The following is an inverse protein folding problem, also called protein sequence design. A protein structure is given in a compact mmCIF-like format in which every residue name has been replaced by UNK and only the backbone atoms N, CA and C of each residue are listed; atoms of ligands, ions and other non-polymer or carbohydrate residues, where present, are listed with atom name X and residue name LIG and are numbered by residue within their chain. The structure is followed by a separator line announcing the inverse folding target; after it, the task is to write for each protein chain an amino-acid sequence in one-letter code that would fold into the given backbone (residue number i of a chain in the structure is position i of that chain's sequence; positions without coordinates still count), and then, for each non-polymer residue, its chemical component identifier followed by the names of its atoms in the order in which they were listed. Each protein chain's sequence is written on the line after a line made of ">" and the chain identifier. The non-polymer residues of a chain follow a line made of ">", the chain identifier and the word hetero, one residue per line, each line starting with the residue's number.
data_IF_815144255808
#
_entry.id   IF_815144255808
#
_cell.length_a   1.000
_cell.length_b   1.000
_cell.length_c   1.000
_cell.angle_alpha   90.00
_cell.angle_beta   90.00
_cell.angle_gamma   90.00
#
_symmetry.space_group_name_H-M   'P 1'
#
loop_
_entity.id
_entity.type
_entity.pdbx_description
1 polymer ?
#
# COMPACT_ATOMS: atom_id res chain seq x y z
N UNK A 1 10.61 -27.85 6.62
CA UNK A 1 10.14 -28.33 5.73
C UNK A 1 10.89 -27.30 4.55
N UNK A 2 11.47 -28.26 3.56
CA UNK A 2 12.02 -27.05 2.62
C UNK A 2 10.83 -26.78 1.50
N UNK A 3 10.95 -25.08 1.20
CA UNK A 3 9.83 -24.55 -0.15
C UNK A 3 11.32 -24.41 -0.72
N UNK A 4 10.72 -24.81 -1.82
CA UNK A 4 11.23 -24.27 -3.60
C UNK A 4 10.60 -24.02 -4.60
N UNK A 5 9.98 -23.32 -4.74
CA UNK A 5 8.77 -22.63 -5.56
C UNK A 5 9.04 -21.61 -6.35
N UNK A 6 8.00 -21.00 -7.60
CA UNK A 6 8.20 -19.97 -8.12
C UNK A 6 6.72 -19.50 -7.75
N UNK A 7 6.35 -18.17 -7.37
CA UNK A 7 5.38 -17.79 -7.61
C UNK A 7 4.30 -16.73 -8.12
N UNK A 8 3.52 -16.21 -8.51
CA UNK A 8 2.93 -15.16 -9.59
C UNK A 8 2.06 -14.54 -8.02
N UNK A 9 1.82 -13.29 -8.09
CA UNK A 9 1.03 -12.64 -7.12
C UNK A 9 0.37 -11.68 -7.80
N UNK A 10 -0.96 -11.09 -7.16
CA UNK A 10 -1.96 -9.98 -7.61
C UNK A 10 -0.92 -9.21 -7.49
N UNK A 11 -1.24 -8.14 -8.42
CA UNK A 11 -0.61 -6.71 -8.76
C UNK A 11 -0.81 -6.05 -7.50
N UNK A 12 0.80 -5.20 -7.49
CA UNK A 12 0.90 -3.64 -6.18
C UNK A 12 -0.36 -2.99 -6.43
N UNK A 13 -1.25 -3.14 -4.84
CA UNK A 13 -2.49 -2.44 -4.56
C UNK A 13 -2.35 -0.92 -5.09
N UNK A 14 -1.34 -0.26 -4.45
CA UNK A 14 -1.00 1.55 -4.87
C UNK A 14 -0.89 1.24 -6.45
N UNK A 15 -0.68 0.91 -7.24
CA UNK A 15 -0.45 1.14 -8.57
C UNK A 15 -2.22 0.58 -9.18
N UNK A 16 -2.66 -0.01 -8.38
CA UNK A 16 -3.78 -0.68 -9.11
C UNK A 16 -4.65 0.14 -8.72
N UNK A 17 -5.01 1.15 -7.56
CA UNK A 17 -5.98 2.62 -7.07
C UNK A 17 -6.25 3.15 -8.32
N UNK A 18 -4.38 3.97 -8.69
CA UNK A 18 -3.99 4.61 -9.71
C UNK A 18 -3.96 4.38 -11.07
N UNK A 19 -4.15 3.26 -11.32
CA UNK A 19 -4.72 2.88 -12.67
C UNK A 19 -6.15 3.06 -13.02
N UNK A 20 -7.10 2.38 -12.46
CA UNK A 20 -8.37 2.56 -12.40
C UNK A 20 -8.78 4.11 -12.35
N UNK A 21 -7.91 5.31 -11.42
CA UNK A 21 -8.84 6.34 -11.26
C UNK A 21 -8.09 7.27 -12.50
N UNK A 22 -7.07 6.81 -13.50
CA UNK A 22 -6.66 7.40 -14.20
C UNK A 22 -6.97 7.29 -15.37
N UNK A 23 -6.99 5.86 -15.88
CA UNK A 23 -7.47 5.78 -16.75
C UNK A 23 -9.59 5.67 -17.08
N UNK A 24 -10.21 5.82 -15.63
CA UNK A 24 -11.53 6.19 -16.37
C UNK A 24 -11.70 8.06 -16.28
N UNK A 25 -10.48 8.74 -16.53
CA UNK A 25 -10.34 9.68 -17.16
C UNK A 25 -9.81 9.82 -18.26
N UNK A 26 -9.05 8.93 -18.76
CA UNK A 26 -7.98 8.96 -20.09
C UNK A 26 -9.21 9.35 -21.56
N UNK A 27 -8.49 10.03 -22.26
CA UNK A 27 -8.79 10.13 -24.10
C UNK A 27 -8.87 8.46 -24.79
N UNK A 28 -9.81 7.61 -24.32
CA UNK A 28 -10.01 6.27 -25.36
C UNK A 28 -9.88 4.83 -23.83
N UNK A 29 -9.57 4.29 -24.64
CA UNK A 29 -10.04 2.57 -23.73
C UNK A 29 -8.44 1.88 -23.13
N UNK A 30 -8.63 1.82 -21.43
CA UNK A 30 -7.48 1.45 -21.21
C UNK A 30 -7.59 -0.37 -20.96
N UNK A 31 -6.37 -0.86 -21.00
CA UNK A 31 -6.44 -2.19 -20.44
C UNK A 31 -6.09 -2.44 -19.38
N UNK A 32 -6.03 -3.46 -18.11
CA UNK A 32 -5.49 -3.55 -17.06
C UNK A 32 -5.80 -4.77 -16.56
N UNK A 33 -4.38 -5.59 -16.38
CA UNK A 33 -4.33 -7.21 -16.46
C UNK A 33 -3.40 -7.24 -15.23
N UNK A 34 -3.84 -8.26 -14.67
CA UNK A 34 -3.04 -8.53 -12.73
C UNK A 34 -3.43 -7.47 -11.60
N UNK A 35 -5.20 -6.65 -12.05
CA UNK A 35 -5.51 -6.08 -10.97
C UNK A 35 -5.41 -6.52 -9.51
N UNK A 36 -4.88 -6.03 -8.43
CA UNK A 36 -4.80 -6.42 -7.17
C UNK A 36 -6.31 -6.59 -6.68
N UNK A 37 -6.83 -8.18 -6.24
CA UNK A 37 -7.87 -8.61 -6.14
C UNK A 37 -8.76 -8.15 -4.71
N UNK A 38 -8.18 -7.55 -3.64
CA UNK A 38 -8.38 -7.05 -2.46
C UNK A 38 -9.80 -6.00 -2.34
N UNK A 39 -10.61 -6.08 -1.66
CA UNK A 39 -11.35 -5.52 -1.25
C UNK A 39 -11.26 -3.83 -1.70
N UNK A 40 -9.91 -3.47 -0.90
CA UNK A 40 -9.73 -2.35 -0.80
C UNK A 40 -9.71 -2.00 -2.58
N UNK A 41 -8.99 -2.22 -3.40
CA UNK A 41 -9.38 -2.15 -4.73
C UNK A 41 -10.86 -2.27 -5.63
N UNK A 42 -11.80 -3.11 -4.76
CA UNK A 42 -13.10 -3.24 -5.27
C UNK A 42 -13.86 -1.89 -4.69
N UNK A 43 -13.66 -1.21 -3.59
CA UNK A 43 -14.53 -0.38 -3.25
C UNK A 43 -13.92 0.81 -4.13
N UNK A 44 -12.76 1.06 -4.96
CA UNK A 44 -12.13 2.00 -5.66
C UNK A 44 -12.76 1.67 -6.80
N UNK A 45 -13.01 0.32 -7.17
CA UNK A 45 -14.24 0.52 -8.91
C UNK A 45 -15.34 1.06 -8.39
N UNK A 46 -16.09 -0.01 -7.67
CA UNK A 46 -17.64 0.60 -6.89
C UNK A 46 -17.46 2.46 -7.05
N UNK A 47 -16.77 3.17 -6.32
CA UNK A 47 -16.81 4.18 -6.13
C UNK A 47 -16.75 5.31 -7.76
N UNK A 48 -15.84 4.47 -8.13
CA UNK A 48 -15.41 5.51 -9.64
C UNK A 48 -16.85 5.07 -10.38
N UNK A 49 -17.41 3.69 -10.41
CA UNK A 49 -19.06 3.51 -11.23
C UNK A 49 -19.87 4.02 -10.97
N UNK A 50 -20.03 4.46 -9.36
CA UNK A 50 -20.55 5.67 -9.01
C UNK A 50 -21.33 6.43 -9.49
N UNK A 51 -19.61 6.86 -10.06
CA UNK A 51 -19.42 8.62 -10.37
C UNK A 51 -19.17 8.30 -12.09
N UNK A 52 -20.07 7.08 -12.39
CA UNK A 52 -20.48 6.85 -13.65
C UNK A 52 -19.33 6.41 -14.30
N UNK A 53 -18.08 6.18 -14.10
CA UNK A 53 -17.26 5.52 -15.35
C UNK A 53 -17.49 4.25 -15.58
N UNK A 54 -16.74 4.13 -17.00
CA UNK A 54 -17.08 3.05 -17.63
C UNK A 54 -16.15 1.58 -17.13
N UNK A 55 -16.32 0.77 -16.30
CA UNK A 55 -15.36 -0.55 -16.10
C UNK A 55 -16.07 -1.70 -16.36
N UNK A 56 -15.71 -2.60 -16.72
CA UNK A 56 -15.51 -3.98 -17.78
C UNK A 56 -14.92 -5.10 -16.52
N UNK A 57 -14.77 -5.82 -15.71
CA UNK A 57 -14.35 -6.90 -15.63
C UNK A 57 -14.87 -8.08 -16.27
N UNK A 58 -13.78 -8.79 -16.92
CA UNK A 58 -13.05 -9.90 -18.24
C UNK A 58 -12.56 -10.87 -17.43
N UNK A 59 -12.70 -11.59 -16.28
CA UNK A 59 -11.81 -12.77 -16.02
C UNK A 59 -10.61 -11.58 -15.33
N UNK A 60 -8.86 -12.01 -15.45
CA UNK A 60 -8.39 -11.16 -15.33
C UNK A 60 -8.03 -9.76 -15.70
N UNK A 61 -8.61 -9.54 -16.87
CA UNK A 61 -8.63 -8.32 -17.52
C UNK A 61 -9.58 -7.22 -17.35
N UNK A 62 -9.19 -5.75 -16.79
CA UNK A 62 -10.04 -5.05 -16.20
C UNK A 62 -10.14 -4.02 -17.76
N UNK A 63 -10.79 -3.84 -18.69
CA UNK A 63 -11.43 -2.86 -19.70
C UNK A 63 -11.72 -1.73 -19.55
N UNK A 64 -11.34 -0.47 -19.54
CA UNK A 64 -12.04 0.71 -18.93
C UNK A 64 -12.16 1.85 -20.05
N UNK A 65 -12.96 2.18 -20.15
CA UNK A 65 -13.51 3.57 -21.03
C UNK A 65 -13.62 4.81 -20.64
N UNK A 66 -12.74 5.81 -20.76
CA UNK A 66 -12.45 6.99 -20.31
C UNK A 66 -13.34 7.72 -20.07
N UNK A 67 -13.97 8.63 -19.47
CA UNK A 67 -15.28 9.51 -19.80
C UNK A 67 -15.35 10.53 -18.78
N UNK A 68 -16.01 11.40 -18.70
CA UNK A 68 -16.09 12.66 -17.74
C UNK A 68 -16.99 11.85 -16.89
N UNK A 69 -16.61 12.27 -15.54
CA UNK A 69 -17.09 11.80 -14.05
C UNK A 69 -18.47 12.69 -13.75
N UNK A 70 -19.36 11.88 -13.52
CA UNK A 70 -20.63 12.95 -12.85
C UNK A 70 -20.66 12.59 -10.95
N UNK A 71 -21.30 13.58 -10.75
CA UNK A 71 -21.70 13.51 -9.32
C UNK A 71 -22.32 12.07 -8.69
N UNK A 72 -21.89 11.86 -7.52
CA UNK A 72 -22.62 10.31 -7.49
C UNK A 72 -23.72 10.59 -7.17
N UNK A 73 -24.68 9.44 -7.16
CA UNK A 73 -26.62 9.81 -6.31
C UNK A 73 -26.10 9.44 -4.80
N UNK A 74 -25.61 8.67 -4.36
CA UNK A 74 -25.46 8.27 -2.81
C UNK A 74 -24.01 8.10 -2.68
N UNK A 75 -23.97 8.32 -0.85
CA UNK A 75 -22.50 8.57 -0.52
C UNK A 75 -21.12 7.19 -0.64
N UNK A 76 -20.35 7.82 -1.21
CA UNK A 76 -18.95 6.73 -1.72
C UNK A 76 -19.01 5.64 -0.51
N UNK A 77 -19.17 4.62 -0.71
CA UNK A 77 -18.46 3.65 0.79
C UNK A 77 -17.18 3.24 0.32
N UNK A 78 -16.14 3.70 1.03
CA UNK A 78 -14.56 3.04 0.87
C UNK A 78 -14.40 1.80 1.48
N UNK A 79 -15.03 1.40 2.05
CA UNK A 79 -15.26 0.22 3.26
C UNK A 79 -14.16 0.38 4.31
N UNK A 80 -12.86 -0.73 3.94
CA UNK A 80 -11.90 -0.20 4.65
C UNK A 80 -10.39 0.30 4.28
N UNK A 81 -10.62 0.72 3.30
CA UNK A 81 -9.84 1.47 2.41
C UNK A 81 -9.31 3.17 2.33
N UNK A 82 -8.20 2.97 3.54
CA UNK A 82 -7.87 4.70 3.49
C UNK A 82 -7.01 4.90 2.24
N UNK A 83 -6.91 4.52 1.42
CA UNK A 83 -6.04 4.74 -0.15
C UNK A 83 -7.00 5.40 -0.92
N UNK A 84 -8.86 4.63 -1.01
CA UNK A 84 -9.58 5.23 -1.69
C UNK A 84 -10.36 6.29 -0.94
N UNK A 85 -10.16 6.27 -0.22
CA UNK A 85 -10.74 7.76 0.70
C UNK A 85 -10.20 8.80 0.50
N UNK A 86 -8.57 8.69 0.80
CA UNK A 86 -7.82 9.81 0.46
C UNK A 86 -7.51 10.53 -0.68
N UNK A 87 -7.05 9.30 -1.76
CA UNK A 87 -6.78 9.41 -3.21
C UNK A 87 -7.67 9.74 -3.92
N UNK A 88 -9.13 9.56 -3.58
CA UNK A 88 -10.61 9.59 -4.73
C UNK A 88 -11.37 11.30 -3.93
N UNK A 89 -10.74 11.85 -2.72
CA UNK A 89 -10.57 12.64 -2.22
C UNK A 89 -10.12 13.93 -3.30
N UNK A 90 -8.82 13.66 -3.62
CA UNK A 90 -8.33 14.42 -4.61
C UNK A 90 -8.70 14.38 -6.07
N UNK A 91 -9.09 12.94 -6.63
CA UNK A 91 -9.34 12.85 -8.16
C UNK A 91 -10.56 13.56 -8.18
N UNK A 92 -11.38 13.09 -7.25
CA UNK A 92 -13.28 13.56 -8.06
C UNK A 92 -13.18 15.29 -7.45
N UNK A 93 -12.58 15.48 -6.44
CA UNK A 93 -12.41 17.30 -6.80
C UNK A 93 -11.15 17.80 -7.87
N UNK A 94 -10.44 17.03 -8.85
CA UNK A 94 -9.87 17.33 -9.64
C UNK A 94 -11.36 17.44 -10.89
N UNK A 95 -12.34 16.68 -10.97
CA UNK A 95 -13.16 16.52 -12.05
C UNK A 95 -14.75 17.78 -11.69
N UNK A 96 -14.36 18.39 -10.61
CA UNK A 96 -15.20 19.38 -10.08
C UNK A 96 -16.37 19.10 -9.77
N UNK A 97 -16.34 16.90 -8.88
CA UNK A 97 -17.55 17.30 -8.40
C UNK A 97 -17.87 17.73 -6.96
N UNK A 98 -19.63 17.48 -6.81
CA UNK A 98 -19.67 17.24 -5.24
C UNK A 98 -20.35 15.46 -4.73
N UNK A 99 -19.52 15.11 -3.54
CA UNK A 99 -20.10 14.12 -3.15
C UNK A 99 -19.51 13.40 -1.95
N UNK A 100 -19.89 12.84 -0.91
CA UNK A 100 -19.75 12.43 0.53
C UNK A 100 -18.57 10.68 -0.13
N UNK A 101 -18.19 10.82 1.22
CA UNK A 101 -16.68 9.34 1.55
C UNK A 101 -17.92 8.68 3.12
N UNK A 102 -17.22 7.74 2.52
CA UNK A 102 -17.97 6.70 4.08
C UNK A 102 -17.21 5.72 3.98
N UNK A 103 -17.21 4.80 5.02
CA UNK A 103 -16.21 3.77 5.32
C UNK A 103 -16.54 2.89 6.16
N UNK A 104 -15.70 1.75 6.65
CA UNK A 104 -16.39 1.06 8.31
C UNK A 104 -15.90 1.81 9.18
N UNK A 105 -16.30 0.94 10.49
CA UNK A 105 -16.21 1.90 11.70
C UNK A 105 -14.61 1.34 11.84
N UNK A 106 -13.36 0.59 11.38
CA UNK A 106 -12.24 1.33 11.62
C UNK A 106 -11.52 2.03 10.70
N UNK A 107 -12.03 2.44 9.25
CA UNK A 107 -11.60 3.42 8.39
C UNK A 107 -11.95 4.84 9.36
N UNK A 108 -13.21 5.08 9.70
CA UNK A 108 -13.92 6.29 10.29
C UNK A 108 -13.34 6.51 11.47
N UNK A 109 -12.43 5.81 12.13
CA UNK A 109 -11.40 6.51 13.30
C UNK A 109 -10.68 7.08 12.85
N UNK A 110 -9.81 6.94 11.43
CA UNK A 110 -8.88 7.16 10.98
C UNK A 110 -8.77 8.66 10.76
N UNK A 111 -7.67 9.28 11.04
CA UNK A 111 -7.68 11.22 11.11
C UNK A 111 -7.21 11.28 9.13
N UNK A 112 -8.10 12.03 9.11
CA UNK A 112 -8.81 12.66 7.43
C UNK A 112 -8.14 14.07 7.37
N UNK A 113 -7.80 14.85 8.30
CA UNK A 113 -7.10 16.17 8.64
C UNK A 113 -6.01 16.42 7.65
N UNK A 114 -5.08 15.29 7.40
CA UNK A 114 -4.33 15.31 6.54
C UNK A 114 -4.26 15.78 5.14
N UNK A 115 -5.64 15.34 4.54
CA UNK A 115 -5.82 15.66 3.17
C UNK A 115 -7.15 16.88 3.44
N UNK A 116 -7.36 17.03 4.43
CA UNK A 116 -8.61 18.48 4.63
C UNK A 116 -7.93 19.51 4.07
N UNK A 117 -7.11 20.07 5.14
CA UNK A 117 -6.09 20.90 4.83
C UNK A 117 -5.95 20.96 3.64
N UNK A 118 -5.26 20.45 3.16
CA UNK A 118 -4.71 21.24 1.84
C UNK A 118 -5.80 21.05 0.51
N UNK A 119 -6.62 20.10 0.68
CA UNK A 119 -7.84 20.73 -0.42
C UNK A 119 -8.80 21.89 0.09
N UNK A 120 -8.86 22.14 1.00
CA UNK A 120 -9.44 23.17 1.38
C UNK A 120 -8.67 24.45 1.06
N UNK A 121 -6.99 24.03 1.48
CA UNK A 121 -6.57 25.42 0.73
C UNK A 121 -6.62 25.70 -1.04
N UNK A 122 -6.90 24.48 -1.47
CA UNK A 122 -6.99 24.03 -3.16
C UNK A 122 -8.16 24.99 -3.29
N UNK A 123 -9.18 24.80 -2.38
CA UNK A 123 -10.93 25.95 -2.38
C UNK A 123 -12.16 25.04 -2.41
N UNK A 124 -11.77 23.43 -2.35
CA UNK A 124 -12.73 22.44 -1.79
C UNK A 124 -13.05 23.36 -0.32
N UNK A 125 -14.97 23.07 -0.61
CA UNK A 125 -15.66 23.23 0.98
C UNK A 125 -15.57 21.59 0.88
N UNK A 126 -15.00 21.21 2.66
CA UNK A 126 -15.28 19.78 3.68
C UNK A 126 -16.07 20.17 4.86
N UNK A 127 -16.73 19.09 4.90
CA UNK A 127 -17.26 19.15 6.11
C UNK A 127 -16.98 17.78 6.63
N UNK A 128 -16.50 17.38 7.90
CA UNK A 128 -16.46 16.34 8.30
C UNK A 128 -16.75 15.82 10.04
N UNK A 129 -16.53 14.75 10.61
CA UNK A 129 -17.09 15.14 11.55
C UNK A 129 -15.67 14.90 12.55
N UNK A 130 -15.34 16.08 13.06
CA UNK A 130 -13.99 16.24 13.45
C UNK A 130 -12.86 15.91 13.44
N UNK A 131 -12.71 16.26 11.70
CA UNK A 131 -11.78 15.54 10.94
C UNK A 131 -10.99 13.91 10.79
N UNK A 132 -12.59 13.41 10.83
CA UNK A 132 -12.67 12.08 10.72
C UNK A 132 -13.64 11.54 9.12
N UNK A 133 -14.12 10.30 9.12
CA UNK A 133 -15.53 9.96 8.38
C UNK A 133 -17.19 10.24 8.98
N UNK A 134 -17.93 10.82 8.18
CA UNK A 134 -18.05 10.88 6.73
C UNK A 134 -17.58 12.51 6.10
N UNK A 135 -16.96 12.14 5.11
CA UNK A 135 -16.80 13.66 4.60
C UNK A 135 -17.44 13.76 3.34
N UNK A 136 -18.22 15.28 3.34
CA UNK A 136 -18.73 15.79 2.20
C UNK A 136 -17.39 16.65 1.41
N UNK A 137 -18.00 16.38 0.35
CA UNK A 137 -16.41 17.26 -0.48
C UNK A 137 -17.61 18.28 -1.87
N UNK A 138 -17.55 19.45 -1.77
CA UNK A 138 -18.37 20.11 -2.79
C UNK A 138 -16.53 20.79 -3.25
N UNK A 139 -16.44 20.72 -4.68
CA UNK A 139 -15.33 21.09 -5.78
C UNK A 139 -15.92 21.58 -6.85
N UNK A 140 -17.11 21.94 -6.64
CA UNK A 140 -17.74 22.53 -7.90
C UNK A 140 -17.26 23.97 -8.54
N UNK A 141 -16.43 24.64 -7.37
CA UNK A 141 -15.70 25.59 -7.84
C UNK A 141 -14.79 25.54 -7.89
N UNK A 142 -13.98 26.54 -8.78
CA UNK A 142 -12.30 26.20 -8.94
C UNK A 142 -11.38 26.63 -7.87
N UNK A 143 -10.76 25.07 -8.31
CA UNK A 143 -9.38 25.06 -7.44
C UNK A 143 -8.70 25.67 -8.17
N UNK A 144 -7.53 26.00 -6.64
CA UNK A 144 -6.25 26.65 -6.98
C UNK A 144 -5.36 25.34 -7.03
N UNK A 145 -4.02 26.21 -6.86
CA UNK A 145 -2.47 25.28 -6.97
C UNK A 145 -2.34 26.05 -5.78
N UNK A 146 -1.36 24.58 -4.76
CA UNK A 146 -1.03 25.23 -4.12
C UNK A 146 0.22 24.76 -3.68
N UNK A 147 1.44 25.50 -2.69
CA UNK A 147 2.60 25.22 -2.09
C UNK A 147 2.37 24.62 -1.35
N UNK A 148 2.22 23.60 -0.73
CA UNK A 148 2.09 22.47 0.35
C UNK A 148 3.30 22.07 1.30
N UNK A 149 3.87 22.16 1.80
CA UNK A 149 5.01 21.37 2.40
C UNK A 149 4.45 20.46 3.76
N UNK A 150 4.47 19.43 3.42
CA UNK A 150 4.34 18.46 4.15
C UNK A 150 4.53 17.77 5.42
N UNK A 151 4.19 18.07 6.94
CA UNK A 151 4.36 17.29 7.71
C UNK A 151 5.01 16.75 7.95
N UNK A 152 4.09 15.43 7.29
CA UNK A 152 5.02 14.03 7.71
C UNK A 152 5.08 13.62 6.36
N UNK A 153 5.68 12.48 6.15
CA UNK A 153 6.18 11.88 4.51
C UNK A 153 4.79 11.14 4.38
N UNK A 154 4.09 11.05 3.27
CA UNK A 154 2.79 10.36 2.94
C UNK A 154 2.11 10.48 1.91
N UNK A 155 2.70 9.19 1.22
CA UNK A 155 2.22 8.96 -0.57
C UNK A 155 0.63 9.11 -0.48
N UNK A 156 0.06 8.99 0.28
CA UNK A 156 -2.01 8.87 0.09
C UNK A 156 -1.58 10.71 0.25
N UNK A 157 -1.06 11.60 1.06
CA UNK A 157 -1.50 12.98 0.97
C UNK A 157 -1.00 13.92 0.06
N UNK A 158 0.59 13.07 -0.27
CA UNK A 158 0.85 13.66 -1.39
C UNK A 158 0.24 13.48 -3.16
N UNK A 159 0.04 12.29 -2.98
CA UNK A 159 -1.24 11.95 -4.13
C UNK A 159 -2.46 12.79 -4.56
N UNK A 160 -3.09 12.69 -3.29
CA UNK A 160 -4.26 13.39 -3.16
C UNK A 160 -4.11 14.86 -3.73
N UNK A 161 -3.15 15.87 -3.04
CA UNK A 161 -2.96 16.92 -3.86
C UNK A 161 -2.79 17.20 -5.17
N UNK A 162 -1.27 15.93 -5.44
CA UNK A 162 -0.90 16.00 -7.17
C UNK A 162 -2.32 15.40 -8.24
N UNK A 163 -3.42 14.63 -7.65
CA UNK A 163 -4.42 14.65 -8.30
C UNK A 163 -4.91 15.45 -8.49
N UNK A 164 -5.61 16.59 -7.77
CA UNK A 164 -6.35 17.74 -7.38
C UNK A 164 -5.79 18.76 -8.04
N UNK A 165 -4.69 18.86 -8.33
CA UNK A 165 -4.04 19.36 -9.01
C UNK A 165 -4.17 19.47 -10.61
N UNK A 166 -4.47 18.20 -10.99
CA UNK A 166 -4.93 17.94 -12.50
C UNK A 166 -5.91 18.76 -12.86
N UNK A 167 -6.81 19.08 -12.18
CA UNK A 167 -7.96 19.93 -12.27
C UNK A 167 -7.65 21.56 -11.94
N UNK A 168 -6.43 21.90 -11.59
CA UNK A 168 -6.43 23.30 -10.90
C UNK A 168 -6.26 24.32 -11.58
N UNK A 169 -6.27 25.66 -11.44
CA UNK A 169 -6.51 27.02 -12.77
C UNK A 169 -4.94 27.10 -12.64
N UNK A 170 -3.65 26.41 -11.31
CA UNK A 170 -2.29 27.06 -11.43
C UNK A 170 -1.74 25.78 -11.07
N UNK A 171 -0.74 25.50 -11.00
CA UNK A 171 0.40 24.44 -10.56
C UNK A 171 0.20 24.07 -9.28
N UNK A 172 0.59 23.34 -8.54
CA UNK A 172 0.70 22.57 -7.59
C UNK A 172 1.99 22.17 -6.86
N UNK A 173 2.81 22.73 -5.91
CA UNK A 173 4.03 22.16 -5.67
C UNK A 173 3.71 21.59 -4.16
N UNK A 174 4.53 20.38 -4.15
CA UNK A 174 4.19 19.40 -2.87
C UNK A 174 5.80 19.31 -2.82
N UNK A 175 6.15 19.73 -1.28
CA UNK A 175 7.68 19.39 -0.72
C UNK A 175 7.58 18.35 0.37
N UNK A 176 8.30 17.14 0.36
CA UNK A 176 8.48 15.79 1.38
C UNK A 176 10.06 15.99 2.06
N UNK A 177 9.51 15.56 3.14
CA UNK A 177 10.95 15.04 4.35
C UNK A 177 11.44 14.46 4.24
N UNK A 178 11.14 13.61 3.70
CA UNK A 178 11.26 11.97 2.90
C UNK A 178 10.79 11.63 2.21
N UNK A 179 11.20 11.14 0.87
CA UNK A 179 10.51 10.71 -0.11
C UNK A 179 9.88 9.12 0.30
N UNK A 180 8.76 9.67 0.07
CA UNK A 180 7.63 8.49 -0.26
C UNK A 180 6.70 8.10 -1.36
N UNK A 181 6.34 6.76 -1.41
CA UNK A 181 5.66 6.26 -2.47
C UNK A 181 5.45 7.01 -3.87
N UNK A 182 5.88 7.41 -5.01
CA UNK A 182 6.54 7.89 -6.23
C UNK A 182 5.17 7.10 -7.54
N UNK A 183 4.49 6.30 -7.57
CA UNK A 183 3.32 5.83 -8.32
C UNK A 183 2.44 6.75 -9.30
N UNK A 184 1.95 7.46 -8.42
CA UNK A 184 1.26 8.97 -9.01
C UNK A 184 2.25 9.13 -9.94
N UNK A 185 3.66 10.13 -9.89
CA UNK A 185 4.32 10.88 -10.31
C UNK A 185 4.80 10.17 -11.75
N UNK A 186 5.17 8.71 -11.71
CA UNK A 186 5.31 8.07 -12.31
C UNK A 186 4.46 7.83 -13.62
N UNK A 187 3.04 6.89 -13.00
CA UNK A 187 2.08 7.05 -13.89
C UNK A 187 1.12 8.22 -14.48
N UNK A 188 1.19 9.43 -13.78
CA UNK A 188 0.79 10.66 -14.56
C UNK A 188 1.91 11.05 -15.66
N UNK A 189 3.27 10.97 -15.62
CA UNK A 189 3.94 11.27 -16.44
C UNK A 189 3.95 10.28 -18.02
N UNK A 190 3.79 9.23 -17.84
CA UNK A 190 3.28 8.07 -18.11
C UNK A 190 2.06 7.71 -18.94
N UNK A 191 1.33 8.85 -18.39
CA UNK A 191 -0.12 9.16 -19.22
C UNK A 191 -0.05 10.79 -19.97
N UNK A 192 0.81 11.19 -20.16
CA UNK A 192 1.29 12.59 -20.17
C UNK A 192 1.17 13.27 -19.77
N UNK A 193 0.55 13.48 -18.35
CA UNK A 193 0.69 14.55 -17.85
C UNK A 193 1.67 15.50 -17.27
N UNK A 194 2.19 16.97 -17.20
CA UNK A 194 2.94 17.00 -16.79
C UNK A 194 3.66 17.72 -15.37
N UNK A 195 4.48 16.79 -14.74
CA UNK A 195 4.98 16.38 -13.70
C UNK A 195 6.22 16.30 -13.47
N UNK A 196 6.82 17.54 -13.06
CA UNK A 196 8.47 17.81 -12.33
C UNK A 196 8.67 16.92 -11.35
N UNK A 197 9.60 16.40 -11.29
CA UNK A 197 10.10 15.68 -9.46
C UNK A 197 11.70 16.11 -9.39
N UNK A 198 11.57 16.95 -8.38
CA UNK A 198 12.97 17.62 -8.38
C UNK A 198 13.51 16.97 -6.62
N UNK A 199 14.23 16.19 -6.59
CA UNK A 199 14.64 15.28 -5.22
C UNK A 199 13.41 15.22 -4.75
N UNK A 200 13.06 15.78 -3.45
CA UNK A 200 11.69 16.10 -2.72
C UNK A 200 10.60 17.01 -2.96
N UNK A 201 11.02 18.00 -3.78
CA UNK A 201 10.01 18.73 -4.86
C UNK A 201 9.16 18.15 -5.70
N UNK A 202 7.95 18.51 -5.36
CA UNK A 202 6.80 17.49 -6.74
C UNK A 202 5.75 18.81 -7.20
N UNK A 203 6.06 18.49 -8.58
CA UNK A 203 5.11 19.95 -9.50
C UNK A 203 4.69 19.07 -10.19
N UNK A 204 3.32 19.72 -9.84
CA UNK A 204 2.14 18.78 -10.94
C UNK A 204 1.78 20.11 -11.70
N UNK A 205 1.30 19.94 -12.92
CA UNK A 205 0.76 21.19 -13.82
C UNK A 205 -1.02 20.65 -13.84
N UNK A 206 -1.88 21.51 -14.78
CA UNK A 206 -2.98 21.20 -14.45
C UNK A 206 -3.19 20.68 -16.04
N UNK A 207 -4.54 19.73 -16.18
CA UNK A 207 -4.14 18.78 -17.46
C UNK A 207 -5.06 20.04 -18.47
N UNK A 208 -3.62 20.16 -19.96
CA UNK A 208 -4.04 21.15 -21.04
C UNK A 208 -4.43 20.13 -21.65
N UNK A 209 -4.47 18.82 -21.44
CA UNK A 209 -5.07 17.50 -22.76
C UNK A 209 -5.55 16.42 -21.60
N UNK A 210 -6.35 15.73 -22.37
CA UNK A 210 -6.30 14.50 -21.91
C UNK A 210 -5.37 13.65 -21.53
N UNK A 211 -5.37 12.80 -20.49
CA UNK A 211 -4.17 11.71 -19.87
C UNK A 211 -5.07 10.64 -21.74
N UNK A 212 -3.41 10.18 -21.77
CA UNK A 212 -3.88 8.86 -22.67
C UNK A 212 -3.83 7.86 -21.95
N UNK A 213 -5.12 6.98 -22.86
CA UNK A 213 -5.02 5.42 -22.49
C UNK A 213 -3.77 4.57 -21.71
N UNK A 214 -4.20 3.73 -21.02
CA UNK A 214 -2.73 2.95 -20.98
C UNK A 214 -3.53 1.36 -21.38
N UNK A 215 -2.15 0.47 -21.49
CA UNK A 215 -2.13 -1.62 -21.18
C UNK A 215 -1.44 -1.70 -20.59
N UNK A 216 -1.54 -2.08 -18.96
CA UNK A 216 -0.84 -2.32 -18.07
C UNK A 216 -1.01 -3.63 -17.59
N UNK A 217 0.17 -4.19 -17.51
CA UNK A 217 0.14 -5.49 -16.58
C UNK A 217 0.84 -5.44 -15.19
N UNK A 218 -0.03 -4.92 -14.09
CA UNK A 218 0.67 -4.90 -13.02
C UNK A 218 1.26 -5.29 -12.41
N UNK A 219 2.67 -5.19 -12.10
CA UNK A 219 3.42 -5.75 -11.21
C UNK A 219 3.41 -6.47 -9.86
N UNK A 220 3.95 -7.49 -9.98
CA UNK A 220 3.26 -8.18 -8.22
C UNK A 220 3.54 -7.23 -6.99
N UNK A 221 2.69 -7.10 -5.76
CA UNK A 221 2.91 -6.54 -4.97
C UNK A 221 3.94 -6.67 -3.82
N UNK A 222 5.32 -5.85 -3.90
CA UNK A 222 6.35 -6.66 -2.63
C UNK A 222 6.06 -6.88 -1.32
N UNK A 223 4.81 -5.63 -1.11
CA UNK A 223 4.55 -6.02 0.30
C UNK A 223 3.46 -7.25 0.63
N UNK A 224 2.66 -7.71 -0.09
CA UNK A 224 2.25 -9.09 -0.55
C UNK A 224 3.37 -10.41 -0.26
N UNK A 225 4.08 -10.17 -1.34
CA UNK A 225 5.61 -11.14 -1.63
C UNK A 225 5.99 -11.49 -0.36
N UNK A 226 6.20 -10.14 0.31
CA UNK A 226 7.12 -10.03 1.79
C UNK A 226 6.78 -10.82 2.93
N UNK A 227 5.32 -11.69 2.79
CA UNK A 227 4.22 -13.14 3.77
C UNK A 227 5.59 -14.18 3.01
N UNK A 228 5.59 -14.46 2.12
CA UNK A 228 5.88 -15.33 1.43
C UNK A 228 7.33 -16.05 1.30
N UNK A 229 7.60 -14.34 1.26
CA UNK A 229 9.42 -14.46 0.88
C UNK A 229 9.76 -14.48 2.43
N UNK A 230 9.43 -14.20 3.85
CA UNK A 230 9.75 -14.40 5.05
C UNK A 230 9.72 -16.05 5.27
N UNK A 231 8.52 -16.49 4.81
CA UNK A 231 8.21 -17.73 5.30
C UNK A 231 9.06 -18.95 4.64
N UNK A 232 9.62 -18.76 3.26
CA UNK A 232 10.55 -19.25 2.78
C UNK A 232 12.07 -19.21 3.16
N UNK A 233 12.42 -17.87 3.58
CA UNK A 233 13.67 -17.57 4.02
C UNK A 233 14.02 -18.50 5.48
N UNK A 234 12.72 -18.49 6.76
CA UNK A 234 12.97 -18.94 7.97
C UNK A 234 12.79 -20.61 7.71
N UNK A 235 12.40 -21.37 6.34
CA UNK A 235 12.30 -22.82 6.32
C UNK A 235 13.45 -23.34 6.09
N UNK A 236 13.95 -23.94 6.40
CA UNK A 236 15.10 -24.43 6.09
C UNK A 236 15.92 -25.16 4.70
N UNK A 237 16.45 -24.79 4.05
CA UNK A 237 17.15 -25.45 3.10
C UNK A 237 16.16 -25.02 2.01
N UNK A 238 15.19 -23.28 1.78
CA UNK A 238 14.55 -23.42 0.98
C UNK A 238 15.26 -22.01 0.18
N UNK A 239 13.95 -21.99 -1.20
CA UNK A 239 14.42 -20.43 -1.89
C UNK A 239 13.19 -20.56 -2.75
N UNK A 240 12.45 -19.11 -3.09
CA UNK A 240 11.54 -18.56 -3.52
C UNK A 240 12.03 -17.88 -4.38
N UNK A 241 10.72 -17.85 -5.48
CA UNK A 241 11.09 -17.10 -7.22
C UNK A 241 9.77 -16.21 -6.86
N UNK A 242 9.85 -14.98 -7.00
CA UNK A 242 8.55 -14.23 -7.38
C UNK A 242 8.82 -13.57 -8.73
N UNK A 243 7.75 -14.07 -9.31
CA UNK A 243 7.54 -13.52 -10.44
C UNK A 243 7.40 -12.04 -10.36
N UNK A 244 7.89 -11.62 -11.60
CA UNK A 244 7.49 -9.82 -12.13
C UNK A 244 6.97 -8.75 -10.83
N UNK A 245 7.91 -9.33 -9.76
CA UNK A 245 7.84 -7.97 -8.50
C UNK A 245 8.24 -6.80 -8.70
N UNK A 246 7.55 -5.55 -8.54
CA UNK A 246 7.61 -4.12 -8.38
C UNK A 246 9.28 -3.83 -7.70
N UNK A 247 10.19 -3.18 -8.40
CA UNK A 247 11.46 -2.91 -7.66
C UNK A 247 11.41 -1.61 -7.63
N UNK A 248 10.07 -0.51 -7.34
CA UNK A 248 10.77 0.70 -7.05
C UNK A 248 11.29 1.04 -6.08
N UNK A 249 12.14 1.69 -6.20
CA UNK A 249 13.41 1.81 -4.89
C UNK A 249 12.43 2.33 -3.50
N UNK A 250 11.24 3.25 -3.86
CA UNK A 250 10.08 3.62 -2.68
C UNK A 250 9.18 2.41 -2.39
N UNK A 251 9.21 1.29 -2.30
CA UNK A 251 9.24 0.11 -2.08
C UNK A 251 9.64 -1.09 -1.98
N UNK A 252 10.86 -1.55 -1.86
CA UNK A 252 11.90 -2.53 -1.71
C UNK A 252 12.75 -2.23 -0.88
N UNK A 253 12.12 -1.39 0.79
CA UNK A 253 13.01 -0.95 1.70
C UNK A 253 13.49 -2.26 2.57
N UNK A 254 12.00 -3.46 2.12
CA UNK A 254 12.22 -4.46 2.86
C UNK A 254 13.57 -5.01 2.13
N UNK A 255 13.85 -5.28 0.79
CA UNK A 255 14.82 -6.00 0.38
C UNK A 255 16.01 -5.58 0.84
N UNK A 256 16.48 -3.81 1.23
CA UNK A 256 17.34 -3.38 1.77
C UNK A 256 17.52 -3.63 3.13
N UNK A 257 16.64 -4.13 3.51
CA UNK A 257 16.85 -4.43 5.42
C UNK A 257 17.59 -6.11 4.97
N UNK A 258 16.63 -6.52 4.06
CA UNK A 258 17.03 -8.30 3.86
C UNK A 258 18.51 -8.26 3.13
N UNK A 259 18.87 -7.66 2.18
CA UNK A 259 20.17 -7.65 2.02
C UNK A 259 21.19 -7.25 3.47
N UNK A 260 20.96 -6.36 4.04
CA UNK A 260 21.93 -6.06 5.57
C UNK A 260 22.05 -6.88 6.60
N UNK A 261 21.08 -7.95 6.57
CA UNK A 261 21.25 -8.85 7.13
C UNK A 261 21.53 -10.21 6.57
N UNK A 262 22.57 -9.80 5.30
CA UNK A 262 23.51 -10.97 4.40
C UNK A 262 22.17 -12.00 3.97
N UNK A 263 20.96 -11.60 3.94
CA UNK A 263 19.72 -12.60 2.94
C UNK A 263 20.09 -12.57 1.39
N UNK A 264 20.78 -13.54 0.92
CA UNK A 264 20.94 -13.57 -0.48
C UNK A 264 19.61 -13.74 -1.07
N UNK A 265 19.58 -12.39 -2.40
CA UNK A 265 18.76 -12.25 -3.17
C UNK A 265 19.33 -11.88 -4.64
N UNK A 266 18.54 -12.43 -5.39
CA UNK A 266 19.36 -12.84 -7.03
C UNK A 266 17.95 -11.58 -7.63
N UNK A 267 18.40 -11.02 -8.85
CA UNK A 267 17.07 -10.37 -9.35
C UNK A 267 17.73 -10.69 -11.09
N UNK A 268 16.54 -10.85 -11.47
CA UNK A 268 16.52 -11.52 -12.86
C UNK A 268 15.59 -10.97 -13.71
N UNK A 269 15.46 -11.01 -15.28
CA UNK A 269 14.39 -10.37 -16.29
C UNK A 269 13.91 -9.05 -15.61
N UNK A 270 15.30 -8.14 -15.86
CA UNK A 270 14.64 -6.82 -14.97
C UNK A 270 14.06 -6.04 -16.54
N UNK A 271 13.32 -4.99 -16.05
CA UNK A 271 12.53 -4.53 -17.40
C UNK A 271 11.49 -3.79 -17.34
N UNK A 272 11.14 -2.34 -17.56
CA UNK A 272 10.14 -1.61 -17.27
C UNK A 272 8.74 -2.30 -17.56
N UNK A 273 7.50 -1.27 -16.64
CA UNK A 273 6.35 -1.30 -17.29
C UNK A 273 5.88 0.04 -17.11
N UNK A 274 5.53 0.23 -18.03
CA UNK A 274 5.06 1.98 -17.57
C UNK A 274 5.81 3.06 -17.16
N UNK A 275 7.03 2.95 -16.99
CA UNK A 275 8.32 3.49 -16.02
C UNK A 275 8.31 3.21 -14.60
N UNK A 276 7.77 2.10 -14.66
CA UNK A 276 7.96 0.97 -13.14
C UNK A 276 8.51 0.45 -13.21
N UNK A 277 9.83 -0.08 -12.32
CA UNK A 277 10.90 -1.18 -12.56
C UNK A 277 10.28 -2.66 -12.48
N UNK A 278 10.52 -3.36 -12.62
CA UNK A 278 10.20 -4.91 -12.39
C UNK A 278 11.02 -5.95 -12.81
N UNK A 279 10.57 -7.06 -12.07
CA UNK A 279 11.62 -8.62 -12.63
C UNK A 279 11.45 -9.77 -11.45
N UNK A 280 11.78 -10.80 -11.94
CA UNK A 280 11.64 -11.93 -11.00
C UNK A 280 13.00 -12.03 -9.95
N UNK A 281 12.30 -12.16 -8.78
CA UNK A 281 13.40 -11.71 -7.43
C UNK A 281 13.41 -13.85 -6.51
N UNK A 282 14.82 -13.93 -6.69
CA UNK A 282 15.01 -14.68 -6.13
C UNK A 282 15.22 -15.06 -4.42
N UNK A 283 14.92 -15.83 -3.16
CA UNK A 283 15.40 -15.25 -1.96
C UNK A 283 15.39 -16.85 -1.80
N UNK A 284 16.77 -16.68 -1.14
CA UNK A 284 17.52 -18.09 -0.24
C UNK A 284 17.36 -17.73 1.52
N UNK A 285 16.65 -19.18 1.67
CA UNK A 285 17.29 -19.18 3.18
C UNK A 285 18.36 -18.77 4.19
N UNK A 286 18.25 -18.37 4.30
CA UNK A 286 19.63 -18.18 5.49
C UNK A 286 19.67 -18.11 7.24
N UNK A 287 20.46 -17.93 8.07
CA UNK A 287 20.38 -18.02 9.97
C UNK A 287 20.05 -16.17 9.93
N UNK A 288 18.88 -16.36 10.53
CA UNK A 288 19.05 -14.83 10.95
C UNK A 288 19.69 -13.77 12.09
N UNK A 289 20.38 -12.94 11.99
CA UNK A 289 20.94 -12.43 12.98
C UNK A 289 19.92 -11.32 13.64
N UNK A 290 20.35 -10.75 14.61
CA UNK A 290 19.44 -9.43 14.90
C UNK A 290 20.10 -8.09 13.83
N UNK A 291 19.49 -6.97 13.78
CA UNK A 291 19.50 -5.80 13.04
C UNK A 291 19.06 -4.76 13.36
N UNK A 292 19.30 -3.83 13.45
CA UNK A 292 18.79 -2.22 13.23
C UNK A 292 18.27 -1.39 12.39
N UNK A 293 16.93 -1.40 12.34
CA UNK A 293 16.38 -0.37 11.08
C UNK A 293 16.40 1.11 11.22
N UNK A 294 16.96 1.91 10.25
CA UNK A 294 17.37 2.97 10.90
C UNK A 294 15.76 4.02 10.57
N UNK A 295 15.34 5.18 11.04
CA UNK A 295 14.39 6.03 10.97
C UNK A 295 14.17 6.62 9.67
N UNK A 296 15.10 6.82 8.79
CA UNK A 296 15.26 7.19 7.43
C UNK A 296 14.37 5.79 6.62
N UNK A 297 14.36 4.76 6.70
CA UNK A 297 14.27 3.67 5.99
C UNK A 297 12.41 2.96 6.52
N UNK A 298 11.87 4.13 7.24
CA UNK A 298 10.85 3.03 7.97
C UNK A 298 9.95 3.53 6.93
N UNK A 299 9.58 4.86 6.06
CA UNK A 299 8.62 5.45 5.41
C UNK A 299 8.01 4.27 4.51
N UNK A 300 9.65 3.71 3.56
CA UNK A 300 9.67 2.29 2.64
C UNK A 300 9.39 1.14 3.19
N UNK A 301 9.20 0.63 4.16
CA UNK A 301 9.13 -0.58 4.63
C UNK A 301 7.49 -0.57 6.30
N UNK A 302 7.05 0.80 6.07
CA UNK A 302 5.91 0.87 7.03
C UNK A 302 5.09 0.08 7.18
N UNK A 303 5.04 -0.90 5.94
CA UNK A 303 3.66 -1.83 5.01
C UNK A 303 3.90 -3.27 6.08
N UNK A 304 5.44 -3.51 5.19
CA UNK A 304 6.55 -4.76 5.92
C UNK A 304 7.10 -4.73 7.58
N UNK A 305 7.12 -3.78 8.50
CA UNK A 305 7.28 -3.97 10.05
C UNK A 305 6.67 -5.37 10.71
N UNK A 306 5.59 -5.58 10.27
CA UNK A 306 4.83 -6.67 11.26
C UNK A 306 5.77 -8.48 10.58
N UNK A 307 5.62 -8.32 9.54
CA UNK A 307 6.35 -9.51 8.93
C UNK A 307 7.86 -9.82 9.05
N UNK A 308 8.74 -7.91 9.33
CA UNK A 308 10.14 -8.36 9.67
C UNK A 308 10.24 -8.28 11.19
N UNK A 309 9.45 -7.86 11.89
CA UNK A 309 8.82 -8.25 13.45
C UNK A 309 8.98 -9.70 13.77
N UNK A 310 8.19 -10.52 12.83
CA UNK A 310 8.49 -11.99 12.69
C UNK A 310 9.75 -12.56 12.52
N UNK A 311 10.10 -11.35 11.21
CA UNK A 311 11.65 -12.62 10.70
C UNK A 311 12.47 -11.88 12.27
N UNK A 312 12.49 -11.22 12.67
CA UNK A 312 13.40 -10.79 14.07
C UNK A 312 12.99 -11.52 15.21
N UNK A 313 12.13 -12.38 15.54
CA UNK A 313 11.74 -13.37 16.37
C UNK A 313 12.37 -14.23 16.34
N UNK A 314 12.93 -15.15 14.96
CA UNK A 314 13.62 -16.35 14.88
C UNK A 314 15.33 -15.65 15.19
N UNK A 315 15.37 -14.28 14.95
CA UNK A 315 17.19 -14.09 15.55
C UNK A 315 17.95 -14.09 16.49
N UNK A 316 19.05 -14.12 16.46
CA UNK A 316 20.12 -14.00 17.98
C UNK A 316 19.75 -12.71 18.06
N UNK A 317 19.52 -12.22 19.09
CA UNK A 317 19.71 -10.92 20.21
C UNK A 317 18.18 -10.32 19.62
N UNK A 318 18.76 -8.59 20.10
CA UNK A 318 18.06 -7.76 19.87
C UNK A 318 17.95 -7.12 18.78
N UNK A 319 16.79 -7.05 18.49
CA UNK A 319 16.22 -6.38 16.46
C UNK A 319 15.40 -4.96 17.44
N UNK A 320 15.85 -3.43 16.74
CA UNK A 320 15.24 -2.53 16.87
C UNK A 320 14.86 -1.90 15.34
N UNK A 321 13.53 -1.40 15.59
CA UNK A 321 12.93 -0.80 14.18
C UNK A 321 12.79 0.90 15.36
N UNK A 322 13.69 2.28 14.67
CA UNK A 322 13.71 3.17 15.38
C UNK A 322 12.29 3.88 14.40
N UNK A 323 11.74 5.10 15.47
CA UNK A 323 10.48 5.55 14.50
C UNK A 323 9.37 5.08 14.06
N UNK A 324 9.19 4.33 15.20
CA UNK A 324 7.62 3.48 14.23
C UNK A 324 6.43 4.19 14.57
N UNK A 325 6.33 5.03 14.93
CA UNK A 325 4.77 5.56 15.79
C UNK A 325 3.85 5.63 15.11
N UNK A 326 4.51 5.92 13.35
CA UNK A 326 3.40 5.73 12.97
C UNK A 326 2.06 4.53 12.36
N UNK A 327 3.10 3.63 12.98
CA UNK A 327 2.28 2.28 12.91
C UNK A 327 1.03 2.43 13.83
N UNK A 328 0.90 3.45 14.47
CA UNK A 328 -0.72 3.70 15.29
C UNK A 328 -1.81 3.97 15.09
N UNK A 329 -1.35 4.34 13.88
CA UNK A 329 -2.50 5.00 12.80
C UNK A 329 -2.93 4.52 12.02
N UNK A 330 -2.61 3.11 11.76
CA UNK A 330 -3.10 2.07 10.62
C UNK A 330 -4.20 1.84 11.04
N UNK A 331 -4.40 0.52 10.16
CA UNK A 331 -5.98 -0.60 10.10
C UNK A 331 -6.07 -0.72 11.88
N UNK A 332 -5.42 -1.12 12.41
CA UNK A 332 -5.20 -1.22 13.78
C UNK A 332 -4.28 -0.48 14.81
N UNK A 333 -4.00 0.17 16.18
CA UNK A 333 -2.58 0.19 16.37
C UNK A 333 -1.95 -1.12 16.21
N UNK A 334 -1.05 -1.16 14.82
CA UNK A 334 -0.47 -1.76 14.33
C UNK A 334 1.39 -2.14 15.66
N UNK A 335 1.99 -1.25 15.92
CA UNK A 335 2.49 -1.48 16.84
C UNK A 335 2.04 -2.43 18.31
N UNK A 336 1.44 -2.05 18.64
CA UNK A 336 0.47 -2.56 20.01
C UNK A 336 0.63 -3.96 19.98
N UNK A 337 -0.49 -4.22 18.50
CA UNK A 337 -0.64 -5.61 18.18
C UNK A 337 0.09 -6.30 17.10
N UNK A 338 1.43 -5.89 17.34
CA UNK A 338 2.50 -6.83 16.96
C UNK A 338 3.36 -7.38 18.49
N UNK A 339 3.36 -6.24 19.18
CA UNK A 339 3.51 -6.46 20.63
C UNK A 339 3.45 -7.80 21.15
N UNK A 340 1.96 -7.80 21.58
CA UNK A 340 1.10 -8.08 21.99
C UNK A 340 0.79 -9.88 21.17
N UNK A 341 0.90 -9.85 20.30
CA UNK A 341 1.35 -11.05 19.41
C UNK A 341 2.62 -11.99 19.52
N UNK A 342 3.47 -11.34 19.46
CA UNK A 342 4.75 -11.31 19.89
C UNK A 342 5.31 -12.21 21.58
N UNK A 343 4.42 -11.08 22.18
CA UNK A 343 4.66 -11.66 23.97
C UNK A 343 3.74 -13.19 23.68
N UNK A 344 2.21 -13.25 23.19
CA UNK A 344 1.44 -14.30 23.33
C UNK A 344 2.38 -15.60 22.57
N UNK A 345 3.43 -15.38 21.50
CA UNK A 345 4.19 -16.59 21.12
C UNK A 345 5.10 -16.59 22.23
N UNK A 346 5.48 -15.93 23.17
CA UNK A 346 6.34 -15.88 24.05
C UNK A 346 7.98 -15.47 23.53
N UNK A 347 7.73 -14.74 22.51
CA UNK A 347 8.82 -13.52 22.28
C UNK A 347 8.72 -11.96 22.77
N UNK A 348 9.78 -12.19 23.63
CA UNK A 348 10.28 -10.22 24.09
C UNK A 348 10.09 -9.64 23.65
N UNK A 349 8.63 -8.60 23.42
CA UNK A 349 8.88 -7.47 22.42
C UNK A 349 8.10 -6.11 23.20
N UNK A 350 8.75 -4.91 23.29
CA UNK A 350 8.23 -3.65 23.82
C UNK A 350 8.76 -2.54 22.67
N UNK A 351 7.81 -1.88 23.42
CA UNK A 351 8.18 -0.17 22.82
C UNK A 351 8.75 0.78 23.76
N UNK A 352 10.01 0.76 23.41
CA UNK A 352 10.97 1.83 24.11
C UNK A 352 11.01 3.54 23.45
N UNK A 353 10.92 4.19 23.78
CA UNK A 353 10.79 5.97 23.14
C UNK A 353 9.71 5.47 22.05
N UNK A 354 9.72 6.18 20.67
CA UNK A 354 9.21 5.82 19.23
C UNK A 354 9.83 4.73 18.61
N UNK A 355 10.74 3.60 19.55
CA UNK A 355 10.94 2.55 18.63
C UNK A 355 10.50 0.81 19.25
N UNK A 356 10.39 -0.17 18.38
CA UNK A 356 9.84 -1.24 18.21
C UNK A 356 11.27 -2.04 18.55
N UNK A 357 11.53 -2.57 19.85
CA UNK A 357 12.19 -3.76 20.39
C UNK A 357 11.66 -5.13 20.41
N UNK A 358 12.42 -6.12 19.56
CA UNK A 358 12.13 -7.35 19.71
C UNK A 358 13.36 -8.55 19.52
N UNK A 359 13.31 -8.87 20.83
CA UNK A 359 14.37 -9.88 21.41
C UNK A 359 14.46 -11.10 20.43
N UNK A 360 14.98 -11.30 20.06
CA UNK A 360 14.63 -13.28 19.07
C UNK A 360 14.96 -14.38 20.15
N UNK A 361 14.28 -15.14 19.85
CA UNK A 361 14.05 -16.28 20.56
C UNK A 361 13.33 -17.55 19.95
N UNK A 362 12.84 -18.17 20.82
CA UNK A 362 12.22 -19.93 20.18
C UNK A 362 10.83 -19.72 20.77
N UNK A 363 10.11 -19.22 19.46
CA UNK A 363 8.47 -18.92 19.92
C UNK A 363 7.65 -20.03 20.31
N UNK A 364 6.63 -20.04 21.07
CA UNK A 364 5.40 -21.08 22.00
C UNK A 364 4.49 -21.23 21.19
N UNK A 365 3.75 -22.31 20.69
CA UNK A 365 2.56 -21.90 20.32
C UNK A 365 1.29 -21.28 20.95
N UNK A 366 0.72 -20.01 20.02
CA UNK A 366 -0.48 -19.56 20.40
C UNK A 366 -1.40 -19.41 19.11
N UNK A 367 -2.72 -18.75 19.71
CA UNK A 367 -3.61 -18.40 18.53
C UNK A 367 -3.03 -16.64 18.22
N UNK A 368 -2.96 -16.62 17.01
CA UNK A 368 -3.18 -15.77 16.25
C UNK A 368 -4.06 -14.40 16.93
N UNK A 369 -3.62 -13.38 17.38
CA UNK A 369 -4.47 -11.92 17.35
C UNK A 369 -4.48 -11.30 15.98
N UNK A 370 -5.30 -11.54 15.08
CA UNK A 370 -5.61 -10.77 13.88
C UNK A 370 -5.87 -9.00 14.30
N UNK A 371 -6.39 -8.46 15.28
CA UNK A 371 -6.97 -6.84 15.50
C UNK A 371 -7.60 -6.32 14.09
N UNK A 372 -8.40 -7.65 13.62
CA UNK A 372 -9.09 -7.14 11.73
C UNK A 372 -8.20 -6.96 11.12
N UNK A 373 -6.57 -6.58 11.38
CA UNK A 373 -5.85 -6.03 9.85
C UNK A 373 -4.87 -7.39 10.01
N UNK A 374 -5.43 -7.36 8.19
CA UNK A 374 -4.83 -8.33 7.72
C UNK A 374 -2.83 -8.34 7.14
N UNK A 375 -2.69 -7.04 7.81
CA UNK A 375 -0.66 -7.23 7.72
C UNK A 375 -0.82 -7.99 9.14
N UNK A 376 -1.33 -7.75 10.23
CA UNK A 376 -1.16 -8.69 11.46
C UNK A 376 -1.50 -10.31 11.19
N UNK A 377 -2.71 -10.31 10.86
CA UNK A 377 -2.92 -11.61 10.53
C UNK A 377 -1.71 -12.44 9.73
N UNK A 378 -1.86 -12.22 8.19
CA UNK A 378 -0.64 -12.54 7.47
C UNK A 378 0.73 -13.10 8.40
N UNK A 379 1.31 -11.68 9.29
CA UNK A 379 2.55 -11.86 9.97
C UNK A 379 2.63 -13.05 11.02
N UNK A 380 1.87 -13.24 11.69
CA UNK A 380 1.67 -14.14 12.60
C UNK A 380 0.88 -15.79 12.29
N UNK A 381 0.38 -15.14 11.17
CA UNK A 381 0.17 -17.05 10.30
C UNK A 381 1.26 -17.15 10.07
N UNK A 382 2.23 -16.78 9.45
CA UNK A 382 3.93 -16.94 8.75
C UNK A 382 4.42 -17.49 10.17
N UNK A 383 4.72 -16.81 11.13
CA UNK A 383 5.39 -16.88 12.34
C UNK A 383 4.99 -18.26 12.91
N UNK A 384 3.37 -18.56 12.61
CA UNK A 384 3.21 -19.78 13.27
C UNK A 384 3.24 -21.42 12.47
N UNK A 385 3.02 -21.07 11.26
CA UNK A 385 3.64 -21.66 10.09
C UNK A 385 4.94 -22.25 9.87
N UNK A 386 5.81 -21.73 10.45
CA UNK A 386 7.71 -21.34 10.15
C UNK A 386 7.82 -22.36 11.40
N UNK A 387 7.19 -22.20 12.49
CA UNK A 387 7.63 -22.61 13.99
C UNK A 387 7.25 -24.25 14.32
N UNK A 388 5.60 -24.12 13.49
CA UNK A 388 5.35 -25.42 13.83
C UNK A 388 4.32 -25.90 12.62
N UNK A 389 4.48 -25.71 11.65
CA UNK A 389 3.46 -26.34 10.55
C UNK A 389 2.37 -26.24 10.49
N UNK A 390 1.86 -25.43 11.18
CA UNK A 390 0.38 -25.07 11.78
C UNK A 390 0.26 -24.02 12.54
N UNK A 391 -1.54 -23.16 12.39
CA UNK A 391 -1.59 -21.98 12.76
C UNK A 391 -3.19 -22.16 13.47
N UNK A 392 -3.73 -21.10 14.57
CA UNK A 392 -4.94 -21.10 14.48
C UNK A 392 -4.53 -19.40 14.66
N UNK A 393 -6.12 -18.75 14.54
CA UNK A 393 -6.25 -17.54 14.18
C UNK A 393 -7.92 -17.16 14.75
N UNK A 394 -8.04 -15.94 15.19
CA UNK A 394 -9.35 -15.80 15.93
C UNK A 394 -10.02 -15.26 14.48
N UNK A 395 -9.78 -14.16 13.70
CA UNK A 395 -10.40 -14.11 12.31
C UNK A 395 -9.43 -13.91 11.47
N UNK A 396 -9.56 -15.01 9.96
CA UNK A 396 -8.77 -14.58 8.96
C UNK A 396 -9.33 -14.06 7.79
N UNK A 397 -10.50 -13.72 8.09
CA UNK A 397 -11.47 -13.00 6.87
C UNK A 397 -10.67 -11.82 6.17
N UNK A 398 -10.50 -11.05 7.41
CA UNK A 398 -9.48 -9.76 7.12
C UNK A 398 -8.66 -9.56 6.53
N UNK A 399 -7.81 -10.95 6.07
CA UNK A 399 -6.99 -11.19 4.90
C UNK A 399 -7.42 -10.83 3.90
N UNK A 400 -9.12 -10.96 3.39
CA UNK A 400 -9.41 -10.55 2.03
C UNK A 400 -9.92 -9.03 1.80
N UNK A 401 -9.06 -8.22 2.86
CA UNK A 401 -8.66 -6.76 2.55
C UNK A 401 -8.00 -6.25 1.33
N UNK A 402 -6.91 -7.11 1.08
CA UNK A 402 -6.01 -7.03 0.37
C UNK A 402 -4.87 -8.27 0.05
N UNK A 403 -5.10 -9.22 -0.09
CA UNK A 403 -4.45 -10.37 -0.54
C UNK A 403 -5.61 -11.75 0.03
N UNK A 404 -6.95 -11.90 -1.11
CA UNK A 404 -7.42 -13.01 -1.22
C UNK A 404 -7.05 -14.07 -1.21
N UNK A 405 -5.93 -14.65 -2.09
CA UNK A 405 -5.37 -15.59 -2.51
C UNK A 405 -4.30 -16.32 -1.46
N UNK A 406 -3.82 -15.51 -0.23
CA UNK A 406 -3.02 -15.99 0.69
C UNK A 406 -3.07 -17.32 1.06
N UNK A 407 -3.85 -17.83 1.50
CA UNK A 407 -4.41 -18.99 2.03
C UNK A 407 -3.69 -20.43 0.91
N UNK A 408 -4.06 -19.73 -0.47
CA UNK A 408 -3.62 -20.71 -1.65
C UNK A 408 -2.46 -20.59 -2.16
N UNK A 409 -1.85 -19.53 -1.98
CA UNK A 409 -0.55 -19.06 -2.19
C UNK A 409 0.62 -19.86 -1.16
N UNK A 410 -0.10 -19.79 0.16
CA UNK A 410 0.89 -21.03 1.43
C UNK A 410 0.44 -22.45 0.85
N UNK A 411 -0.45 -22.97 0.39
CA UNK A 411 -0.81 -24.58 0.51
C UNK A 411 -0.01 -24.74 -0.89
N UNK A 412 0.30 -24.06 -2.23
CA UNK A 412 1.01 -24.32 -2.91
C UNK A 412 2.53 -24.46 -2.66
N UNK A 413 2.97 -23.31 -1.96
CA UNK A 413 4.61 -23.39 -0.89
C UNK A 413 4.63 -24.57 -0.43
N UNK A 414 3.38 -25.32 0.39
CA UNK A 414 3.79 -25.89 1.14
C UNK A 414 3.65 -27.29 0.57
N UNK A 415 3.17 -27.73 -0.41
CA UNK A 415 3.01 -29.19 -1.09
C UNK A 415 4.48 -29.45 -1.92
#
# INVERSE_FOLDING_TARGET
>A
MAINTTISLPGDKSISHRALMLASIADGVSEITNLNDGKDVQSTIQALQACGASIEQNGEKVVITGRKLSNPDEPIDCGNSGTSARLLSGFLSSQRLQFSLTGDASLSTRPMNRIIVPLTEMGCAIESNDGLLPLTIDASNSLNGINYKMPVASAQVKSSILLAGLGAESSSNVSELNSSRDHTEIMLQNMGATILVNDNDIRVEPLLSPLTPISLDVPADPSSASFFIVLAILSKDSKIIVRNMLLNPTRIGFMNVLEKINIQTNISNQHYIHGELCGDVEFISSPINSFEVPAYIIPSIIDEIPILAVLAAFGDGKTIFNRVEELQFKESNRLQAIIDNLKNFGINAYKEDNSLIVEGGHPTMATVQSFDDHRIAMAFIVLSIAAFGEYEIDNKECINISLPGFFNTIEVMLS
#
